data_IF_675821142597
#
_entry.id   IF_675821142597
#
_cell.length_a   1.000
_cell.length_b   1.000
_cell.length_c   1.000
_cell.angle_alpha   90.00
_cell.angle_beta   90.00
_cell.angle_gamma   90.00
#
_symmetry.space_group_name_H-M   'P 1'
#
loop_
_entity.id
_entity.type
_entity.pdbx_description
1 polymer ?
#
# COMPACT_ATOMS: atom_id res chain seq x y z
N UNK A 1 -7.50 -0.74 -4.62
CA UNK A 1 -7.82 0.47 -3.68
C UNK A 1 -8.03 0.05 -2.75
N UNK A 2 -7.20 -0.24 -1.33
CA UNK A 2 -7.61 -0.51 -0.38
C UNK A 2 -8.60 0.16 0.31
N UNK A 3 -9.50 0.01 1.24
CA UNK A 3 -10.22 1.13 2.03
C UNK A 3 -11.72 1.40 1.37
N UNK A 4 -11.91 0.41 0.21
CA UNK A 4 -13.00 1.69 -0.67
C UNK A 4 -14.36 1.23 0.18
N UNK A 5 -15.70 2.03 0.44
CA UNK A 5 -17.13 1.63 0.32
C UNK A 5 -17.26 0.03 0.46
N UNK A 6 -17.78 -0.35 1.15
CA UNK A 6 -18.26 -1.68 1.43
C UNK A 6 -17.47 -2.67 1.53
N UNK A 7 -15.60 -2.22 1.78
CA UNK A 7 -14.54 -3.39 1.96
C UNK A 7 -14.74 -3.31 3.42
N UNK A 8 -13.30 -4.32 4.08
CA UNK A 8 -13.10 -3.92 5.39
C UNK A 8 -11.55 -4.77 4.81
N UNK A 9 -10.79 -5.02 6.19
CA UNK A 9 -9.88 -5.00 5.58
C UNK A 9 -9.15 -6.37 5.68
N UNK A 10 -10.14 -7.38 5.64
CA UNK A 10 -10.46 -8.61 5.52
C UNK A 10 -10.34 -9.22 3.89
N UNK A 11 -11.30 -8.56 3.50
CA UNK A 11 -11.78 -8.57 2.09
C UNK A 11 -10.42 -7.92 1.08
N UNK A 12 -9.95 -6.70 1.80
CA UNK A 12 -8.53 -6.18 1.19
C UNK A 12 -7.28 -6.50 0.82
N UNK A 13 -7.55 -7.86 2.37
CA UNK A 13 -6.36 -8.66 2.44
C UNK A 13 -6.44 -9.96 1.50
N UNK A 14 -7.89 -10.33 1.03
CA UNK A 14 -8.13 -11.16 0.30
C UNK A 14 -7.87 -10.96 -1.18
N UNK A 15 -8.37 -9.57 -1.88
CA UNK A 15 -7.76 -8.95 -2.76
C UNK A 15 -6.08 -8.88 -3.19
N UNK A 16 -5.85 -8.24 -1.64
CA UNK A 16 -4.05 -8.05 -2.57
C UNK A 16 -3.73 -10.31 -2.83
N UNK A 17 -4.05 -10.74 -1.62
CA UNK A 17 -3.80 -12.39 -1.89
C UNK A 17 -4.06 -12.38 -3.49
N UNK A 18 -5.21 -12.58 -3.37
CA UNK A 18 -5.59 -13.03 -5.00
C UNK A 18 -4.57 -12.53 -6.27
N UNK A 19 -4.42 -11.14 -6.43
CA UNK A 19 -3.33 -10.30 -7.12
C UNK A 19 -1.88 -10.74 -6.81
N UNK A 20 -1.31 -11.80 -5.91
CA UNK A 20 -0.02 -12.22 -5.60
C UNK A 20 -0.03 -13.42 -6.13
N UNK A 21 -1.11 -13.87 -5.60
CA UNK A 21 -1.54 -15.75 -5.83
C UNK A 21 -1.69 -16.48 -7.07
N UNK A 22 -2.60 -15.78 -7.40
CA UNK A 22 -3.67 -16.08 -8.71
C UNK A 22 -2.03 -15.86 -10.28
N UNK A 23 -2.75 -16.96 -10.88
CA UNK A 23 -2.32 -16.78 -12.37
C UNK A 23 -3.00 -15.79 -13.11
N UNK A 24 -4.52 -15.36 -12.60
CA UNK A 24 -5.41 -14.63 -13.72
C UNK A 24 -5.22 -13.28 -13.50
N UNK A 25 -3.95 -12.34 -12.74
CA UNK A 25 -3.90 -11.69 -12.51
C UNK A 25 -2.10 -11.19 -12.38
N UNK A 26 -1.29 -10.67 -12.94
CA UNK A 26 0.22 -10.57 -13.12
C UNK A 26 0.37 -9.17 -13.16
N UNK A 27 -0.01 -8.08 -12.67
CA UNK A 27 0.85 -7.18 -12.59
C UNK A 27 1.74 -6.88 -12.49
N UNK A 28 3.10 -6.52 -13.14
CA UNK A 28 4.08 -5.98 -12.72
C UNK A 28 4.30 -4.72 -12.37
N UNK A 29 3.42 -3.75 -12.13
CA UNK A 29 3.36 -2.52 -12.07
C UNK A 29 1.86 -1.90 -11.09
N UNK A 30 2.38 -1.41 -9.50
CA UNK A 30 1.16 -1.05 -8.89
C UNK A 30 1.14 0.46 -8.24
N UNK A 31 0.47 0.53 -8.20
CA UNK A 31 0.20 2.29 -7.34
C UNK A 31 -1.25 1.60 -6.22
N UNK A 32 -0.72 1.48 -5.41
CA UNK A 32 -1.80 1.58 -4.07
C UNK A 32 -2.32 2.67 -3.33
N UNK A 33 -3.13 3.19 -3.35
CA UNK A 33 -3.79 4.18 -3.03
C UNK A 33 -5.16 3.87 -2.24
N UNK A 34 -4.86 4.24 -0.58
CA UNK A 34 -6.29 4.10 0.22
C UNK A 34 -7.43 4.75 0.02
N UNK A 35 -8.64 4.52 -0.18
CA UNK A 35 -9.61 5.49 -0.33
C UNK A 35 -9.06 6.65 1.04
N UNK A 36 -9.60 7.92 -0.15
CA UNK A 36 -9.50 9.13 1.00
C UNK A 36 -10.90 9.74 0.94
N UNK A 37 -11.45 10.38 1.89
CA UNK A 37 -12.85 11.30 1.53
C UNK A 37 -12.51 12.60 1.40
N UNK A 38 -12.41 13.26 0.14
CA UNK A 38 -12.71 14.33 -0.95
C UNK A 38 -13.57 15.28 -0.96
N UNK A 39 -13.37 16.70 -1.15
CA UNK A 39 -14.52 17.20 -1.39
C UNK A 39 -15.24 16.95 -2.97
N UNK A 40 -16.57 17.38 -2.72
CA UNK A 40 -17.33 16.79 -3.97
C UNK A 40 -17.40 15.20 -4.43
N UNK A 41 -17.23 14.73 -3.88
CA UNK A 41 -17.21 13.24 -4.34
C UNK A 41 -18.52 12.52 -3.45
N UNK A 42 -19.22 11.63 -4.30
CA UNK A 42 -19.74 10.54 -3.95
C UNK A 42 -19.59 10.15 -2.17
N UNK A 43 -18.24 9.50 -2.00
CA UNK A 43 -17.61 9.17 -1.28
C UNK A 43 -17.63 10.26 0.12
N UNK A 44 -17.45 11.51 -0.09
CA UNK A 44 -17.92 12.65 0.85
C UNK A 44 -19.64 12.50 1.40
N UNK A 45 -20.52 12.69 0.40
CA UNK A 45 -21.69 12.55 0.77
C UNK A 45 -22.08 10.79 1.39
N UNK A 46 -21.52 9.78 1.47
CA UNK A 46 -21.37 8.53 2.09
C UNK A 46 -20.86 8.57 3.00
N UNK A 47 -19.97 9.25 3.33
CA UNK A 47 -18.77 9.44 4.07
C UNK A 47 -20.11 10.61 5.23
N UNK A 48 -20.66 11.74 5.09
CA UNK A 48 -21.43 12.40 5.83
C UNK A 48 -22.78 11.91 6.47
N UNK A 49 -22.85 10.71 5.78
CA UNK A 49 -24.28 10.02 5.79
C UNK A 49 -23.99 9.02 6.69
N UNK A 50 -22.23 8.83 7.02
CA UNK A 50 -22.48 7.83 8.39
C UNK A 50 -22.31 6.39 7.44
N UNK A 51 -22.30 5.86 5.95
CA UNK A 51 -22.81 4.80 5.51
C UNK A 51 -21.14 4.17 5.12
N UNK A 52 -20.16 5.29 5.31
CA UNK A 52 -18.82 5.05 4.95
C UNK A 52 -18.05 5.94 5.67
N UNK A 53 -17.26 4.75 6.64
CA UNK A 53 -16.30 5.33 7.44
C UNK A 53 -15.04 4.54 6.95
N UNK A 54 -13.89 5.69 6.81
CA UNK A 54 -12.43 4.82 7.03
C UNK A 54 -11.79 4.05 7.55
N UNK A 55 -10.71 3.42 7.37
CA UNK A 55 -10.20 1.92 8.18
C UNK A 55 -9.43 3.32 9.25
N UNK A 56 -8.98 4.08 9.00
CA UNK A 56 -7.73 5.30 9.91
C UNK A 56 -8.93 5.91 11.15
N UNK A 57 -10.26 5.84 10.71
CA UNK A 57 -11.09 6.42 11.93
C UNK A 57 -11.58 5.81 12.75
N UNK A 58 -11.58 4.45 12.41
CA UNK A 58 -12.09 3.23 13.40
C UNK A 58 -10.62 2.43 13.97
N UNK A 59 -9.60 2.68 13.66
CA UNK A 59 -8.56 2.26 14.29
C UNK A 59 -7.23 2.48 13.42
N UNK A 60 -6.50 3.53 13.51
CA UNK A 60 -5.21 3.94 13.31
C UNK A 60 -4.32 2.96 12.63
N UNK A 61 -4.06 1.33 12.94
CA UNK A 61 -3.82 0.54 12.37
C UNK A 61 -4.04 -0.07 11.35
N UNK A 62 -5.42 -0.11 11.14
CA UNK A 62 -6.14 -1.54 10.36
C UNK A 62 -5.02 -1.18 8.90
N UNK A 63 -5.44 0.11 8.63
CA UNK A 63 -4.98 0.39 7.38
C UNK A 63 -2.99 0.16 7.31
N UNK A 64 -2.18 0.18 8.14
CA UNK A 64 -1.24 0.47 8.22
C UNK A 64 -0.79 -1.24 8.48
N UNK A 65 -1.37 -1.61 9.38
CA UNK A 65 -1.12 -3.49 9.17
C UNK A 65 -1.48 -4.59 8.06
N UNK A 66 -2.75 -3.67 6.86
CA UNK A 66 -2.87 -4.35 5.55
C UNK A 66 -1.84 -3.75 4.68
N UNK A 67 -1.14 -2.56 4.78
CA UNK A 67 -0.29 -2.55 4.09
C UNK A 67 1.41 -3.03 4.49
N UNK A 68 1.14 -2.90 5.38
CA UNK A 68 3.24 -3.93 6.23
C UNK A 68 2.39 -5.03 5.26
N UNK A 69 1.55 -5.75 5.97
CA UNK A 69 1.20 -7.35 5.41
C UNK A 69 1.57 -7.52 3.74
N UNK A 70 0.97 -6.27 3.31
CA UNK A 70 1.25 -6.37 1.77
C UNK A 70 2.45 -6.35 1.46
N UNK A 71 3.43 -5.22 1.76
CA UNK A 71 4.54 -5.31 1.31
C UNK A 71 5.57 -5.96 1.62
N UNK A 72 5.32 -7.44 2.76
CA UNK A 72 6.02 -8.32 2.93
C UNK A 72 6.00 -9.32 2.48
N UNK A 73 4.19 -9.63 1.30
CA UNK A 73 4.60 -10.50 1.07
C UNK A 73 4.83 -10.40 -0.51
N UNK A 74 4.88 -8.99 -1.37
CA UNK A 74 5.20 -8.82 -2.66
C UNK A 74 6.01 -9.12 -3.32
N UNK A 75 6.39 -9.95 -4.40
CA UNK A 75 6.98 -10.28 -5.20
C UNK A 75 7.77 -9.50 -5.67
N UNK A 76 9.50 -9.85 -5.77
CA UNK A 76 10.71 -9.56 -6.19
C UNK A 76 10.20 -9.12 -7.58
N UNK A 77 9.60 -9.34 -8.81
CA UNK A 77 9.35 -8.34 -9.98
C UNK A 77 8.33 -7.45 -9.91
N UNK A 78 7.86 -7.53 -9.02
CA UNK A 78 6.43 -6.48 -8.96
C UNK A 78 7.02 -5.09 -8.39
N UNK A 79 7.10 -3.75 -9.06
CA UNK A 79 7.23 -2.43 -8.88
C UNK A 79 6.45 -1.99 -8.18
N UNK A 80 5.92 -1.83 -6.84
CA UNK A 80 5.52 -0.49 -6.21
C UNK A 80 5.57 0.38 -6.11
N UNK A 81 4.97 1.01 -7.43
CA UNK A 81 5.17 2.68 -7.19
C UNK A 81 5.44 3.84 -6.58
N UNK A 82 3.79 3.38 -5.93
CA UNK A 82 3.25 4.64 -4.78
C UNK A 82 2.61 3.55 -3.99
N UNK A 83 2.36 4.12 -2.17
CA UNK A 83 2.06 3.43 -1.49
C UNK A 83 0.94 4.37 -0.63
N UNK A 84 0.71 5.57 -0.84
CA UNK A 84 0.01 6.63 -0.86
C UNK A 84 -0.02 8.02 -1.82
N UNK A 85 -0.76 8.13 -1.98
CA UNK A 85 -1.28 9.40 -3.22
C UNK A 85 -0.90 10.78 -2.07
N UNK A 86 -0.43 11.62 -3.40
CA UNK A 86 -0.01 13.47 -2.43
C UNK A 86 -1.15 13.87 -2.87
N UNK A 87 -1.60 13.88 -1.94
CA UNK A 87 -3.02 14.78 -2.07
C UNK A 87 -2.98 15.63 -1.07
N UNK A 88 -3.33 17.24 -1.02
CA UNK A 88 -3.00 18.31 -0.06
C UNK A 88 -3.72 17.56 0.94
N UNK A 89 -3.64 18.16 2.26
CA UNK A 89 -3.61 17.56 3.62
C UNK A 89 -5.51 18.63 3.93
N UNK A 90 -5.61 19.92 3.19
CA UNK A 90 -6.67 20.73 2.89
C UNK A 90 -7.70 20.31 2.14
N UNK A 91 -7.54 19.10 1.44
CA UNK A 91 -8.33 18.36 0.53
C UNK A 91 -8.98 17.37 0.84
N UNK A 92 -8.29 16.46 1.91
CA UNK A 92 -8.42 15.17 2.88
C UNK A 92 -9.09 15.74 3.83
N UNK A 93 -10.99 15.16 3.63
CA UNK A 93 -11.92 15.32 4.59
C UNK A 93 -11.69 14.38 5.91
N UNK A 94 -11.27 13.09 5.33
CA UNK A 94 -11.61 11.80 6.15
C UNK A 94 -10.68 11.02 5.52
N UNK A 95 -9.68 9.83 6.36
CA UNK A 95 -8.99 8.54 5.91
C UNK A 95 -7.37 9.15 6.35
N UNK A 96 -6.79 8.72 5.53
CA UNK A 96 -5.19 8.78 5.94
C UNK A 96 -4.88 9.75 5.68
N UNK A 97 -4.97 10.83 6.80
CA UNK A 97 -4.00 12.31 7.14
C UNK A 97 -2.29 12.35 6.92
N UNK A 98 -1.83 10.51 7.31
CA UNK A 98 -0.05 10.89 7.70
C UNK A 98 0.36 10.78 6.13
N UNK A 99 1.21 12.30 6.61
CA UNK A 99 1.92 12.13 5.01
C UNK A 99 3.03 11.18 4.91
N UNK A 100 3.46 10.75 6.12
CA UNK A 100 4.57 9.95 6.44
C UNK A 100 4.14 8.39 6.48
N UNK A 101 2.92 7.96 5.88
CA UNK A 101 2.60 6.82 5.46
C UNK A 101 3.92 5.35 5.06
N UNK A 102 4.32 5.60 4.30
CA UNK A 102 5.55 5.06 3.91
C UNK A 102 6.64 4.58 5.18
N UNK A 103 6.85 5.95 6.03
CA UNK A 103 8.14 5.56 7.26
C UNK A 103 7.25 4.65 7.85
N UNK A 104 6.34 5.14 8.16
CA UNK A 104 5.42 4.16 9.70
C UNK A 104 5.58 2.56 9.25
N UNK A 105 5.31 2.44 7.46
CA UNK A 105 5.04 0.62 7.23
C UNK A 105 6.24 0.24 7.54
N UNK A 106 7.54 0.93 7.44
CA UNK A 106 9.34 0.46 6.89
C UNK A 106 9.06 0.27 8.47
N UNK A 107 9.03 0.89 9.46
CA UNK A 107 9.47 1.28 10.87
C UNK A 107 8.96 -0.38 11.29
N UNK A 108 7.50 -0.58 11.27
CA UNK A 108 6.89 -1.58 11.52
C UNK A 108 6.98 -3.15 10.64
N UNK A 109 7.45 -3.01 9.54
CA UNK A 109 7.77 -4.08 8.97
C UNK A 109 9.68 -4.40 9.82
N UNK A 110 10.24 -3.22 10.11
CA UNK A 110 11.54 -3.61 10.92
C UNK A 110 11.25 -4.33 11.71
N UNK A 111 10.44 -3.92 12.86
CA UNK A 111 10.09 -4.10 14.27
C UNK A 111 9.35 -5.94 13.89
N UNK A 112 9.13 -6.43 12.78
CA UNK A 112 8.93 -7.54 13.03
C UNK A 112 9.93 -8.54 12.26
N UNK A 113 10.97 -8.15 11.84
CA UNK A 113 12.09 -8.28 11.78
C UNK A 113 12.00 -8.94 10.23
N UNK A 114 10.78 -7.70 8.78
CA UNK A 114 10.64 -8.44 7.61
C UNK A 114 11.12 -6.82 6.88
N UNK A 115 11.38 -7.08 5.27
CA UNK A 115 11.48 -6.10 4.74
C UNK A 115 10.38 -6.20 3.32
N UNK A 116 10.70 -5.44 2.38
CA UNK A 116 9.68 -5.38 1.38
C UNK A 116 10.54 -5.26 0.21
N UNK A 117 10.15 -6.69 -0.52
CA UNK A 117 10.88 -7.12 -1.74
C UNK A 117 11.03 -6.88 -3.03
N UNK A 118 9.67 -5.87 -3.00
CA UNK A 118 9.52 -5.01 -4.32
C UNK A 118 10.70 -4.53 -5.16
N UNK A 119 10.27 -4.00 -6.54
CA UNK A 119 11.75 -3.28 -7.38
C UNK A 119 12.04 -2.18 -6.85
N UNK A 120 11.24 -1.73 -6.37
CA UNK A 120 11.41 0.10 -5.72
C UNK A 120 12.43 -0.10 -4.42
N UNK A 121 11.85 -0.96 -3.75
CA UNK A 121 12.49 -0.95 -2.16
C UNK A 121 14.42 -1.62 -2.26
N UNK A 122 14.72 -2.29 -3.69
CA UNK A 122 15.71 -2.82 -3.91
C UNK A 122 16.67 -2.55 -5.04
N UNK A 123 16.12 -0.90 -5.91
CA UNK A 123 16.74 -0.60 -6.69
C UNK A 123 17.95 0.27 -6.16
N UNK A 124 18.94 0.63 -6.83
CA UNK A 124 20.34 1.00 -6.48
C UNK A 124 20.18 2.14 -5.65
N UNK A 125 19.44 3.36 -6.44
CA UNK A 125 19.47 4.73 -5.91
C UNK A 125 20.92 5.30 -6.23
N UNK A 126 21.27 6.04 -4.94
CA UNK A 126 22.57 6.59 -4.91
C UNK A 126 24.18 6.06 -4.47
N UNK A 127 23.30 4.65 -4.35
CA UNK A 127 24.46 4.04 -3.26
C UNK A 127 25.43 3.54 -4.18
N UNK A 128 26.66 3.29 -3.73
CA UNK A 128 27.82 2.80 -4.08
C UNK A 128 27.58 1.71 -5.14
N UNK A 129 27.71 1.29 -6.08
CA UNK A 129 27.72 0.07 -7.09
C UNK A 129 29.24 -1.01 -6.95
N UNK A 130 29.11 -2.22 -6.62
CA UNK A 130 29.97 -3.00 -7.04
C UNK A 130 29.32 -4.24 -7.86
N UNK A 131 29.70 -3.99 -9.09
CA UNK A 131 28.83 -5.33 -10.28
C UNK A 131 29.99 -6.68 -10.00
N UNK A 132 31.00 -6.75 -9.19
CA UNK A 132 30.93 -8.05 -8.61
C UNK A 132 30.19 -9.08 -7.67
N UNK A 133 28.96 -8.35 -7.15
CA UNK A 133 28.24 -9.01 -6.54
C UNK A 133 26.81 -9.48 -7.72
N UNK A 134 27.42 -8.84 -8.96
CA UNK A 134 25.65 -9.07 -9.78
C UNK A 134 25.51 -10.61 -10.25
N UNK A 135 24.34 -10.79 -10.33
CA UNK A 135 23.69 -12.49 -10.86
C UNK A 135 22.89 -11.95 -11.35
N UNK A 136 22.76 -12.74 -13.18
CA UNK A 136 21.34 -13.03 -13.24
C UNK A 136 20.62 -13.95 -13.19
N UNK A 137 19.06 -13.77 -12.57
CA UNK A 137 18.38 -13.92 -11.94
C UNK A 137 17.14 -14.03 -12.98
N UNK A 138 16.44 -15.82 -13.06
CA UNK A 138 15.28 -15.66 -13.74
C UNK A 138 14.59 -15.74 -12.74
N UNK A 139 13.18 -15.17 -13.66
CA UNK A 139 11.48 -15.67 -12.65
C UNK A 139 11.37 -17.35 -13.15
N UNK A 140 11.27 -18.13 -12.26
CA UNK A 140 10.38 -19.04 -12.25
C UNK A 140 9.12 -19.29 -12.09
#
# INVERSE_FOLDING_TARGET
MPDLPTSDPEKDREMFQFVLETPHLQADHWKIYPCEVTPFSTIERWYSEGSYIPYTEKNPKLLVDLLVWTKARVHPWIRLNRVIRDIPEVSIIAGNQNTNLRQMIFKDLAKQGKYCRCIRCREVRDWPEDDSLLRLVKRW
#
